data_IF_337484425646
#
_entry.id   IF_337484425646
#
_cell.length_a   1.000
_cell.length_b   1.000
_cell.length_c   1.000
_cell.angle_alpha   90.00
_cell.angle_beta   90.00
_cell.angle_gamma   90.00
#
_symmetry.space_group_name_H-M   'P 1'
#
loop_
_entity.id
_entity.type
_entity.pdbx_description
1 polymer ?
#
# COMPACT_ATOMS: atom_id res chain seq x y z
N UNK A 1 -14.06 -6.55 -11.24
CA UNK A 1 -12.83 -7.11 -10.53
C UNK A 1 -12.78 -6.38 -9.10
N UNK A 2 -12.96 -5.36 -8.99
CA UNK A 2 -12.46 -4.53 -7.67
C UNK A 2 -13.17 -5.22 -6.28
N UNK A 3 -14.64 -5.73 -6.07
CA UNK A 3 -15.05 -6.69 -5.07
C UNK A 3 -14.10 -8.22 -4.89
N UNK A 4 -13.08 -8.39 -6.05
CA UNK A 4 -12.05 -9.59 -5.73
C UNK A 4 -10.86 -9.25 -5.86
N UNK A 5 -10.27 -7.78 -5.84
CA UNK A 5 -9.19 -7.65 -5.48
C UNK A 5 -8.25 -8.54 -4.90
N UNK A 6 -8.51 -8.69 -3.10
CA UNK A 6 -7.85 -9.76 -2.52
C UNK A 6 -7.92 -11.40 -2.45
N UNK A 7 -8.67 -11.69 -3.00
CA UNK A 7 -9.15 -13.05 -3.15
C UNK A 7 -8.45 -13.23 -4.75
N UNK A 8 -7.79 -12.66 -5.78
CA UNK A 8 -6.95 -12.74 -6.92
C UNK A 8 -5.61 -12.69 -5.88
N UNK A 9 -5.17 -11.34 -5.40
CA UNK A 9 -3.92 -11.41 -4.78
C UNK A 9 -3.64 -12.79 -3.81
N UNK A 10 -4.54 -12.95 -3.44
CA UNK A 10 -4.22 -14.42 -2.06
C UNK A 10 -4.26 -15.63 -3.09
N UNK A 11 -4.88 -15.83 -3.94
CA UNK A 11 -4.55 -17.23 -5.29
C UNK A 11 -3.16 -16.89 -6.29
N UNK A 12 -3.31 -15.69 -6.42
CA UNK A 12 -1.74 -15.53 -6.89
C UNK A 12 -0.57 -15.86 -6.02
N UNK A 13 -0.37 -15.41 -4.76
CA UNK A 13 0.16 -15.58 -3.62
C UNK A 13 0.44 -17.13 -3.39
N UNK A 14 -0.64 -17.47 -3.51
CA UNK A 14 -0.58 -18.96 -2.61
C UNK A 14 0.20 -19.75 -4.16
N UNK A 15 -0.07 -19.40 -4.95
CA UNK A 15 0.43 -20.21 -6.37
C UNK A 15 2.11 -20.08 -7.07
N UNK A 16 2.09 -18.74 -6.29
CA UNK A 16 3.76 -18.36 -6.37
C UNK A 16 4.65 -19.02 -4.75
N UNK A 17 4.45 -19.44 -3.93
CA UNK A 17 4.78 -19.91 -2.66
C UNK A 17 4.51 -22.23 -3.18
N UNK A 18 3.99 -21.86 -4.03
CA UNK A 18 3.66 -23.49 -4.33
C UNK A 18 4.21 -23.88 -5.31
N UNK A 19 4.60 -23.27 -6.20
CA UNK A 19 5.29 -22.97 -8.00
C UNK A 19 6.86 -22.54 -7.91
N UNK A 20 6.79 -21.15 -7.56
CA UNK A 20 7.79 -20.54 -7.64
C UNK A 20 8.71 -20.67 -6.44
N UNK A 21 8.35 -21.06 -5.15
CA UNK A 21 9.43 -21.40 -3.78
C UNK A 21 9.08 -20.35 -3.09
N UNK A 22 8.38 -18.88 -3.47
CA UNK A 22 8.44 -18.02 -3.13
C UNK A 22 8.72 -18.03 -1.61
N UNK A 23 9.46 -17.44 -1.20
CA UNK A 23 9.81 -17.27 0.78
C UNK A 23 10.39 -16.09 0.87
N UNK A 24 9.13 -15.06 1.00
CA UNK A 24 9.14 -13.88 1.59
C UNK A 24 9.73 -13.22 2.56
N UNK A 25 10.81 -13.71 3.11
CA UNK A 25 11.56 -13.39 4.26
C UNK A 25 12.04 -12.04 4.48
N UNK A 26 12.14 -11.66 2.76
CA UNK A 26 11.86 -9.70 3.62
C UNK A 26 11.12 -9.22 2.20
N UNK A 27 10.23 -8.32 2.71
CA UNK A 27 9.25 -7.63 2.34
C UNK A 27 9.89 -6.13 2.26
N UNK A 28 9.82 -5.39 0.81
CA UNK A 28 9.91 -4.36 0.32
C UNK A 28 8.65 -3.17 0.24
N UNK A 29 8.90 -2.46 0.93
CA UNK A 29 7.34 -1.43 0.49
C UNK A 29 7.66 0.30 0.19
N UNK A 30 7.11 0.41 -0.56
CA UNK A 30 7.62 1.71 -1.59
C UNK A 30 6.03 2.13 -1.49
N UNK A 31 5.78 3.76 -2.28
CA UNK A 31 4.94 4.77 -2.91
C UNK A 31 5.07 5.30 -3.79
N UNK A 32 4.19 4.93 -4.69
CA UNK A 32 4.36 5.79 -6.17
C UNK A 32 2.90 6.43 -6.38
N UNK A 33 3.07 7.76 -6.80
CA UNK A 33 2.16 8.59 -7.32
C UNK A 33 1.54 8.07 -8.45
N UNK A 34 0.11 8.53 -9.08
CA UNK A 34 -0.27 8.08 -10.28
C UNK A 34 -0.94 9.18 -10.56
N UNK A 35 -1.23 10.16 -11.42
CA UNK A 35 -1.25 11.03 -11.65
C UNK A 35 -2.63 10.60 -12.93
N UNK A 36 -3.68 11.27 -13.37
CA UNK A 36 -5.06 11.48 -14.81
C UNK A 36 -4.41 12.42 -15.16
N UNK A 37 -4.59 13.05 -16.74
CA UNK A 37 -4.95 13.82 -17.20
C UNK A 37 -6.34 14.43 -17.41
N UNK A 38 -7.20 14.14 -15.84
CA UNK A 38 -8.07 15.07 -15.56
C UNK A 38 -8.00 16.21 -14.18
N UNK A 39 -8.44 17.24 -14.22
CA UNK A 39 -8.01 18.27 -13.60
C UNK A 39 -8.99 18.48 -12.00
N UNK A 40 -10.07 17.36 -12.25
CA UNK A 40 -10.99 17.63 -11.27
C UNK A 40 -10.61 16.27 -10.27
N UNK A 41 -10.48 16.79 -8.76
CA UNK A 41 -10.64 15.76 -8.43
C UNK A 41 -11.66 14.98 -8.07
N UNK A 42 -11.79 13.61 -7.36
CA UNK A 42 -13.03 13.12 -6.63
C UNK A 42 -13.71 13.54 -5.56
N UNK A 43 -14.50 13.76 -5.63
CA UNK A 43 -16.06 13.91 -4.63
C UNK A 43 -15.79 12.87 -3.03
N UNK A 44 -15.85 13.10 -2.01
CA UNK A 44 -16.00 12.13 -1.11
C UNK A 44 -17.83 11.86 -1.23
N UNK A 45 -17.80 10.62 -0.77
CA UNK A 45 -18.77 9.89 -0.67
C UNK A 45 -19.53 10.36 0.85
N UNK A 46 -20.45 11.44 1.29
CA UNK A 46 -21.16 11.44 2.08
C UNK A 46 -22.26 10.37 2.07
N UNK A 47 -22.80 10.55 3.91
CA UNK A 47 -24.11 10.16 3.91
C UNK A 47 -24.91 11.22 4.30
N UNK A 48 -26.22 11.19 4.79
CA UNK A 48 -27.61 11.76 4.34
C UNK A 48 -26.99 12.70 5.80
N UNK A 49 -26.30 12.47 6.81
CA UNK A 49 -25.98 13.73 7.95
C UNK A 49 -24.49 14.48 7.51
N UNK A 50 -24.16 13.91 6.63
CA UNK A 50 -22.73 14.71 6.03
C UNK A 50 -21.59 14.06 6.47
N UNK A 51 -21.62 13.39 6.87
CA UNK A 51 -20.02 11.97 7.01
C UNK A 51 -19.46 11.31 6.45
N UNK A 52 -18.39 11.07 6.06
CA UNK A 52 -17.28 10.71 5.05
C UNK A 52 -17.48 9.23 4.99
N UNK A 53 -18.61 8.86 4.20
CA UNK A 53 -18.63 7.43 3.80
C UNK A 53 -17.47 6.79 3.00
N UNK A 54 -17.00 7.16 2.33
CA UNK A 54 -16.05 6.89 1.39
C UNK A 54 -15.44 8.22 0.74
N UNK A 55 -14.11 8.41 0.86
CA UNK A 55 -13.23 9.15 0.47
C UNK A 55 -12.82 9.30 -0.97
N UNK A 56 -12.59 10.06 -1.78
CA UNK A 56 -12.41 10.32 -3.19
C UNK A 56 -11.24 9.38 -3.23
N UNK A 57 -10.52 9.26 -4.41
CA UNK A 57 -9.29 8.66 -4.41
C UNK A 57 -8.50 9.55 -5.38
N UNK A 58 -9.00 10.45 -6.23
CA UNK A 58 -7.79 11.44 -6.93
C UNK A 58 -8.25 12.62 -6.38
N UNK A 59 -7.03 13.16 -5.65
CA UNK A 59 -7.16 14.34 -4.32
C UNK A 59 -5.62 15.11 -4.96
N UNK A 60 -5.61 16.64 -4.74
CA UNK A 60 -4.34 17.26 -5.27
C UNK A 60 -3.44 17.43 -3.57
N UNK A 61 -2.34 16.42 -3.85
CA UNK A 61 -1.28 16.13 -3.11
C UNK A 61 0.00 16.44 -3.23
N UNK A 62 0.64 16.29 -2.27
CA UNK A 62 2.51 16.18 -2.96
C UNK A 62 2.92 15.57 -4.15
N UNK A 63 3.13 16.00 -4.78
CA UNK A 63 3.58 14.92 -6.20
C UNK A 63 5.12 15.06 -6.24
N UNK A 64 6.18 14.37 -6.50
CA UNK A 64 7.44 14.28 -6.73
C UNK A 64 7.90 15.47 -8.22
N UNK A 65 6.65 15.19 -9.29
CA UNK A 65 6.67 16.18 -10.45
C UNK A 65 6.21 17.17 -10.41
N UNK A 66 5.53 17.88 -9.67
CA UNK A 66 5.58 19.29 -9.02
C UNK A 66 4.22 19.42 -10.33
N UNK A 67 3.90 18.57 -10.90
CA UNK A 67 1.89 18.40 -12.05
C UNK A 67 1.11 19.15 -10.45
N UNK A 68 0.57 19.99 -11.35
CA UNK A 68 -0.89 20.20 -10.52
C UNK A 68 -2.29 19.64 -10.96
N UNK A 69 -1.89 18.50 -10.97
CA UNK A 69 -3.29 17.96 -11.37
C UNK A 69 -3.60 16.44 -9.90
N UNK A 70 -4.71 16.02 -10.09
CA UNK A 70 -5.51 15.19 -9.18
C UNK A 70 -4.47 14.01 -8.96
N UNK A 71 -3.75 13.07 -7.75
CA UNK A 71 -3.14 12.01 -8.20
C UNK A 71 -3.98 11.11 -6.86
N UNK A 72 -3.48 9.75 -7.41
CA UNK A 72 -3.91 8.61 -6.56
C UNK A 72 -2.55 7.66 -5.79
N UNK A 73 -2.16 7.85 -4.54
CA UNK A 73 -1.37 6.92 -3.99
C UNK A 73 -1.24 5.19 -4.41
N UNK A 74 -0.23 4.80 -4.60
CA UNK A 74 -0.48 3.19 -4.59
C UNK A 74 0.60 3.07 -3.64
N UNK A 75 0.71 2.12 -2.58
CA UNK A 75 1.72 1.81 -2.03
C UNK A 75 1.57 -0.16 -2.32
N UNK A 76 3.07 -0.68 -2.71
CA UNK A 76 3.17 -1.33 -3.30
C UNK A 76 4.25 -2.51 -2.02
N UNK A 77 3.49 -3.53 -1.75
CA UNK A 77 5.07 -4.34 -1.81
C UNK A 77 5.55 -5.33 -2.45
N UNK A 78 6.80 -5.70 -2.07
CA UNK A 78 7.33 -6.53 -2.99
C UNK A 78 8.32 -7.65 -2.50
N UNK A 79 8.58 -9.05 -2.76
CA UNK A 79 9.54 -9.66 -2.02
C UNK A 79 11.10 -9.14 -2.74
N UNK A 80 11.69 -10.10 -2.00
CA UNK A 80 13.31 -9.91 -2.55
C UNK A 80 13.62 -10.19 -3.90
N UNK A 81 12.77 -10.33 -4.50
CA UNK A 81 12.77 -11.08 -5.76
C UNK A 81 12.84 -9.75 -7.07
N UNK A 82 11.92 -8.57 -6.26
CA UNK A 82 10.86 -7.88 -6.68
C UNK A 82 9.69 -8.13 -7.61
N UNK A 83 9.01 -9.35 -7.13
CA UNK A 83 8.29 -9.40 -7.49
C UNK A 83 6.29 -8.75 -6.22
N UNK A 84 5.63 -8.05 -7.23
CA UNK A 84 4.84 -7.89 -6.43
C UNK A 84 3.66 -8.67 -5.08
N UNK A 85 3.97 -8.66 -4.42
CA UNK A 85 2.85 -9.22 -2.98
C UNK A 85 1.67 -9.07 -3.05
N UNK A 86 1.62 -7.60 -2.84
CA UNK A 86 -0.07 -6.83 -2.94
C UNK A 86 0.20 -5.27 -3.19
N UNK A 87 -1.32 -4.67 -3.58
CA UNK A 87 -0.83 -3.40 -3.86
C UNK A 87 -1.94 -2.70 -2.51
N UNK A 88 -1.85 -1.29 -1.89
CA UNK A 88 -2.73 -0.36 -1.96
C UNK A 88 -3.34 0.95 -2.72
N UNK A 89 -4.21 1.13 -2.35
CA UNK A 89 -4.43 2.46 -3.23
C UNK A 89 -5.00 3.32 -1.61
N UNK A 90 -4.34 4.74 -2.21
CA UNK A 90 -4.75 5.78 -0.73
C UNK A 90 -5.25 7.07 -1.44
N UNK A 91 -6.19 8.04 -1.31
CA UNK A 91 -5.97 8.97 -1.57
C UNK A 91 -4.64 9.77 -2.16
N UNK A 92 -5.08 10.72 -2.93
CA UNK A 92 -3.61 11.36 -3.25
C UNK A 92 -3.07 12.77 -2.37
N UNK A 93 -3.79 13.52 -1.17
CA UNK A 93 -3.75 14.19 -0.31
C UNK A 93 -3.49 12.95 1.23
N UNK A 94 -3.03 11.90 0.87
CA UNK A 94 -3.20 11.26 1.57
C UNK A 94 -0.92 11.37 1.73
N UNK A 95 -0.23 11.71 3.29
CA UNK A 95 1.02 11.80 3.42
C UNK A 95 1.69 10.13 2.82
N UNK A 96 2.88 10.07 2.49
CA UNK A 96 3.61 9.18 1.98
C UNK A 96 3.78 7.97 3.34
N UNK A 97 4.16 8.32 4.30
CA UNK A 97 4.17 7.50 5.59
C UNK A 97 3.17 7.05 6.13
N UNK A 98 2.02 7.76 6.62
CA UNK A 98 0.98 7.43 6.65
C UNK A 98 -0.17 6.23 5.98
N UNK A 99 0.74 5.77 4.99
CA UNK A 99 0.36 4.68 4.24
C UNK A 99 0.71 3.83 4.36
N UNK A 100 1.44 3.33 5.31
CA UNK A 100 2.37 2.18 5.55
C UNK A 100 1.41 1.06 6.68
N UNK A 101 1.33 1.84 7.80
CA UNK A 101 0.32 1.18 8.74
C UNK A 101 -0.55 0.30 8.51
N UNK A 102 -1.63 1.66 7.67
CA UNK A 102 -3.36 0.81 6.87
C UNK A 102 -3.08 0.13 6.02
N UNK A 103 -1.73 0.10 5.31
CA UNK A 103 -1.38 -1.09 4.17
C UNK A 103 -0.73 -2.14 4.72
N UNK A 104 -0.33 -1.99 5.62
CA UNK A 104 0.12 -3.40 6.43
C UNK A 104 -0.74 -4.18 7.41
N UNK A 105 -1.73 -3.48 8.19
CA UNK A 105 -2.55 -4.02 9.39
C UNK A 105 -3.63 -4.82 8.03
N UNK A 106 -4.20 -4.19 7.10
CA UNK A 106 -5.42 -4.68 6.08
C UNK A 106 -4.68 -5.66 5.65
N UNK A 107 -3.25 -6.01 5.09
CA UNK A 107 -2.30 -7.38 4.45
C UNK A 107 -1.90 -8.50 5.20
N UNK A 108 -1.62 -8.16 6.25
CA UNK A 108 -0.65 -8.80 7.54
C UNK A 108 -1.45 -10.04 7.59
N UNK A 109 -2.72 -10.59 7.82
CA UNK A 109 -3.17 -11.55 7.31
C UNK A 109 -3.37 -12.71 6.47
N UNK A 110 -3.36 -11.54 5.76
CA UNK A 110 -3.34 -12.46 3.94
C UNK A 110 -2.27 -12.92 3.43
N UNK A 111 -0.75 -12.45 4.33
CA UNK A 111 0.66 -12.69 3.89
C UNK A 111 0.79 -13.98 4.60
N UNK A 112 0.34 -14.61 4.91
CA UNK A 112 0.36 -16.09 5.86
C UNK A 112 1.72 -16.34 6.20
N UNK A 113 2.89 -15.15 6.38
CA UNK A 113 4.33 -15.26 6.50
C UNK A 113 3.97 -15.36 7.84
N UNK A 114 4.99 -16.23 8.68
CA UNK A 114 5.47 -16.94 9.72
C UNK A 114 6.52 -15.39 10.57
N UNK A 115 7.37 -15.05 9.55
CA UNK A 115 8.21 -13.87 10.15
C UNK A 115 8.58 -13.20 8.77
N UNK A 116 8.52 -11.66 8.93
CA UNK A 116 9.53 -11.20 7.63
C UNK A 116 10.25 -9.44 8.21
N UNK A 117 10.92 -9.61 7.59
CA UNK A 117 11.34 -8.27 7.59
C UNK A 117 10.96 -7.12 6.50
N UNK A 118 10.48 -6.32 7.51
CA UNK A 118 9.89 -4.90 6.02
C UNK A 118 11.14 -3.71 6.21
N UNK A 119 11.48 -3.87 4.81
CA UNK A 119 11.98 -2.50 4.22
C UNK A 119 11.72 -1.35 3.38
N UNK A 120 10.91 -0.24 4.10
CA UNK A 120 10.67 0.74 3.72
C UNK A 120 11.63 2.25 3.32
N UNK A 121 11.39 2.98 2.62
CA UNK A 121 12.16 4.31 2.82
C UNK A 121 12.02 5.37 3.92
N UNK A 122 12.77 5.73 4.49
CA UNK A 122 13.65 6.45 5.53
C UNK A 122 12.47 7.51 5.52
N UNK A 123 11.00 7.84 5.06
CA UNK A 123 10.26 8.66 5.06
C UNK A 123 9.24 8.41 5.74
N UNK A 124 9.07 7.16 5.89
CA UNK A 124 8.00 6.11 6.32
C UNK A 124 8.20 5.80 7.91
N UNK A 125 9.83 6.59 8.20
CA UNK A 125 10.25 6.23 9.73
C UNK A 125 10.61 7.90 10.13
N UNK A 126 9.57 8.03 11.24
CA UNK A 126 10.22 9.75 11.83
C UNK A 126 11.17 9.39 12.34
N UNK A 127 12.34 10.54 12.07
CA UNK A 127 13.43 11.00 12.29
C UNK A 127 14.91 10.18 12.98
N UNK A 128 14.74 9.15 13.12
CA UNK A 128 15.80 8.02 14.02
C UNK A 128 16.16 6.95 13.40
N UNK A 129 15.64 6.46 12.07
CA UNK A 129 16.21 5.15 11.47
C UNK A 129 16.19 5.27 10.02
N UNK A 130 17.16 5.07 9.84
CA UNK A 130 17.69 4.38 8.41
C UNK A 130 17.39 3.78 7.22
N UNK A 131 16.94 2.77 8.17
CA UNK A 131 16.10 1.49 8.14
C UNK A 131 15.39 0.71 9.21
N UNK A 132 14.15 0.54 9.15
CA UNK A 132 13.49 0.14 10.31
C UNK A 132 13.23 -1.43 9.44
N UNK A 133 13.83 -2.56 10.44
CA UNK A 133 13.36 -3.71 10.49
C UNK A 133 12.51 -4.24 11.59
N UNK A 134 11.20 -4.60 11.12
CA UNK A 134 10.21 -4.90 11.58
C UNK A 134 9.96 -6.25 12.08
N UNK A 135 10.55 -6.88 12.96
CA UNK A 135 10.02 -8.29 13.24
C UNK A 135 8.49 -8.64 13.84
N UNK A 136 7.81 -8.83 12.83
CA UNK A 136 6.57 -9.36 13.32
C UNK A 136 6.54 -10.94 13.60
N UNK A 137 6.58 -11.47 15.13
CA UNK A 137 6.46 -12.66 15.05
C UNK A 137 4.52 -13.12 15.10
N UNK A 138 4.45 -13.77 14.27
CA UNK A 138 3.04 -14.16 14.11
C UNK A 138 2.57 -14.93 15.41
N UNK A 139 1.92 -13.80 16.67
CA UNK A 139 1.57 -14.59 17.70
C UNK A 139 0.45 -15.88 17.13
N UNK A 140 0.88 -16.97 17.75
CA UNK A 140 -0.02 -18.09 17.69
C UNK A 140 -1.50 -17.71 18.91
#
# INVERSE_FOLDING_TARGET
IANNKDKIIRRINTNLVKKAHRSPDIIYYDVTNFYFEIEDPDDDLLDDDGNVLEKGCRKFGVCKEERKLPIVQMGLFMDDNGIPITIESFPGNTLDHLTLRPALSKNIDDLDFLRFVLIADRVFFTYWMQAMVILFPKVC
#
